data_IF_057612091244
#
_entry.id   IF_057612091244
#
_cell.length_a   1.000
_cell.length_b   1.000
_cell.length_c   1.000
_cell.angle_alpha   90.00
_cell.angle_beta   90.00
_cell.angle_gamma   90.00
#
_symmetry.space_group_name_H-M   'P 1'
#
loop_
_entity.id
_entity.type
_entity.pdbx_description
1 polymer ?
#
# COMPACT_ATOMS: atom_id res chain seq x y z
N UNK A 1 -9.59 6.44 -11.80
CA UNK A 1 -9.10 7.61 -10.54
C UNK A 1 -7.68 6.92 -10.58
N UNK A 2 -7.01 8.28 -9.41
CA UNK A 2 -5.28 7.54 -9.35
C UNK A 2 -4.76 6.35 -8.39
N UNK A 3 -6.17 6.02 -7.64
CA UNK A 3 -5.88 4.77 -6.92
C UNK A 3 -7.37 4.24 -6.43
N UNK A 4 -7.34 3.10 -6.29
CA UNK A 4 -8.33 2.38 -6.89
C UNK A 4 -8.57 0.83 -5.15
N UNK A 5 -9.73 0.60 -5.25
CA UNK A 5 -9.56 -0.46 -4.32
C UNK A 5 -10.83 -0.82 -3.22
N UNK A 6 -11.11 -2.75 -3.51
CA UNK A 6 -12.19 -2.82 -3.00
C UNK A 6 -12.27 -2.06 -1.51
N UNK A 7 -13.44 -2.19 -1.03
CA UNK A 7 -13.35 -1.13 0.54
C UNK A 7 -13.96 -2.24 1.19
N UNK A 8 -14.25 -3.62 1.25
CA UNK A 8 -14.13 -4.86 1.99
C UNK A 8 -12.45 -5.39 2.78
N UNK A 9 -11.36 -4.73 1.55
CA UNK A 9 -10.18 -4.81 1.72
C UNK A 9 -9.77 -3.39 2.92
N UNK A 10 -10.13 -2.54 2.36
CA UNK A 10 -9.71 -1.43 3.02
C UNK A 10 -10.61 -1.53 4.70
N UNK A 11 -11.90 -2.20 4.67
CA UNK A 11 -12.48 -2.44 5.99
C UNK A 11 -11.40 -3.29 7.01
N UNK A 12 -11.29 -4.48 6.17
CA UNK A 12 -9.99 -5.18 7.10
C UNK A 12 -8.94 -4.60 7.36
N UNK A 13 -8.05 -3.93 6.24
CA UNK A 13 -6.75 -3.21 6.89
C UNK A 13 -6.92 -2.09 7.56
N UNK A 14 -8.28 -1.26 8.18
CA UNK A 14 -8.49 -0.50 8.99
C UNK A 14 -8.70 -1.31 10.21
N UNK A 15 -9.61 -2.59 10.35
CA UNK A 15 -9.79 -3.44 11.60
C UNK A 15 -8.11 -4.12 11.65
N UNK A 16 -7.37 -4.60 11.01
CA UNK A 16 -6.10 -5.36 11.23
C UNK A 16 -5.23 -4.14 11.44
N UNK A 17 -4.75 -3.54 10.78
CA UNK A 17 -3.56 -2.50 10.88
C UNK A 17 -3.42 -0.97 11.48
N UNK A 18 -5.20 -0.23 11.61
CA UNK A 18 -5.68 0.70 11.74
C UNK A 18 -5.08 1.95 11.06
N UNK A 19 -4.69 1.64 9.81
CA UNK A 19 -4.53 2.26 8.58
C UNK A 19 -5.86 2.21 7.57
N UNK A 20 -6.12 3.28 6.93
CA UNK A 20 -7.31 3.65 5.97
C UNK A 20 -6.14 3.74 4.44
N UNK A 21 -6.40 3.60 3.53
CA UNK A 21 -6.13 3.16 2.38
C UNK A 21 -6.08 4.52 1.67
N UNK A 22 -7.19 5.36 1.79
CA UNK A 22 -6.80 6.94 1.79
C UNK A 22 -5.92 7.46 2.50
N UNK A 23 -4.88 7.26 3.07
CA UNK A 23 -3.82 7.65 4.09
C UNK A 23 -2.38 7.61 2.20
N UNK A 24 -2.91 6.69 0.99
CA UNK A 24 -1.68 6.30 0.11
C UNK A 24 -1.62 8.17 -0.73
N UNK A 25 -2.87 9.31 0.23
CA UNK A 25 -2.48 10.55 -0.22
C UNK A 25 -1.41 10.82 0.04
N UNK A 26 -1.13 10.80 1.16
CA UNK A 26 -0.03 11.64 2.27
C UNK A 26 1.32 11.20 2.10
N UNK A 27 0.96 9.64 1.04
CA UNK A 27 2.70 8.90 0.60
C UNK A 27 3.67 9.46 0.29
N UNK A 28 4.52 9.50 1.31
CA UNK A 28 6.03 10.84 -0.02
C UNK A 28 6.35 9.56 -0.76
N UNK A 29 6.52 9.67 -2.05
CA UNK A 29 7.16 8.61 -3.49
C UNK A 29 8.07 8.75 -3.46
N UNK A 30 8.85 9.99 -3.68
CA UNK A 30 10.13 10.23 -4.07
C UNK A 30 11.81 9.36 -3.38
N UNK A 31 11.11 9.61 -1.69
CA UNK A 31 11.80 8.90 -0.65
C UNK A 31 12.13 7.06 -0.89
N UNK A 32 10.48 6.87 -1.19
CA UNK A 32 9.91 5.44 -1.13
C UNK A 32 11.04 4.52 -2.07
N UNK A 33 11.14 3.24 -1.12
CA UNK A 33 11.52 2.19 -1.60
C UNK A 33 11.05 1.06 -1.90
N UNK A 34 10.51 0.34 -2.90
CA UNK A 34 9.61 0.30 -4.00
C UNK A 34 10.40 -1.22 -4.27
N UNK A 35 9.71 -2.45 -4.61
CA UNK A 35 10.33 -3.74 -4.91
C UNK A 35 8.91 -4.61 -5.46
N UNK A 36 9.17 -5.21 -6.31
CA UNK A 36 8.00 -6.28 -6.92
C UNK A 36 8.25 -7.67 -5.47
N UNK A 37 6.76 -7.82 -5.50
CA UNK A 37 6.46 -8.97 -4.58
C UNK A 37 6.24 -10.47 -5.59
N UNK A 38 7.98 -11.00 -5.38
CA UNK A 38 7.32 -12.35 -5.94
C UNK A 38 7.47 -13.75 -5.07
N UNK A 39 6.99 -13.54 -3.90
CA UNK A 39 7.56 -14.23 -3.01
C UNK A 39 6.19 -15.63 -3.08
N UNK A 40 4.89 -15.43 -3.70
CA UNK A 40 4.12 -16.05 -4.19
C UNK A 40 3.35 -16.22 -5.93
N UNK A 41 3.01 -16.73 -6.39
CA UNK A 41 2.23 -16.72 -7.72
C UNK A 41 0.43 -16.35 -6.70
N UNK A 42 0.43 -14.69 -6.79
CA UNK A 42 -0.42 -14.05 -7.24
C UNK A 42 -1.62 -13.98 -7.79
N UNK A 43 -1.78 -14.70 -9.01
CA UNK A 43 -2.23 -14.34 -10.63
C UNK A 43 -2.34 -12.88 -10.82
N UNK A 44 -1.30 -11.88 -9.91
CA UNK A 44 -1.01 -10.38 -10.23
C UNK A 44 0.27 -10.31 -9.89
N UNK A 45 0.57 -8.77 -10.50
CA UNK A 45 2.17 -8.66 -10.30
C UNK A 45 1.75 -7.31 -9.53
N UNK A 46 2.73 -7.76 -7.79
CA UNK A 46 2.33 -6.93 -6.59
C UNK A 46 3.81 -6.18 -6.42
N UNK A 47 3.25 -5.19 -5.88
CA UNK A 47 4.65 -4.06 -5.63
C UNK A 47 4.51 -3.47 -4.02
N UNK A 48 5.62 -3.88 -3.21
CA UNK A 48 5.55 -3.74 -2.38
C UNK A 48 6.55 -2.22 -1.84
N UNK A 49 6.60 -1.33 -1.07
CA UNK A 49 6.39 0.08 -0.59
C UNK A 49 7.21 0.54 0.84
N UNK A 50 8.34 0.59 0.91
CA UNK A 50 8.08 1.28 2.18
C UNK A 50 8.65 2.94 2.19
N UNK A 51 8.26 3.51 2.59
CA UNK A 51 7.64 4.82 2.41
C UNK A 51 7.05 5.49 4.05
N UNK A 52 7.33 7.24 3.74
CA UNK A 52 6.96 8.04 4.83
C UNK A 52 5.23 7.98 4.42
N UNK A 53 4.51 8.31 5.80
CA UNK A 53 3.45 9.19 5.65
C UNK A 53 3.73 10.38 6.90
N UNK A 54 4.32 11.31 6.96
CA UNK A 54 4.77 12.46 7.77
C UNK A 54 6.05 12.01 8.09
N UNK A 55 6.11 11.85 9.55
CA UNK A 55 7.22 11.17 10.20
C UNK A 55 7.38 9.51 10.33
N UNK A 56 6.41 8.60 10.10
CA UNK A 56 6.18 7.46 10.23
C UNK A 56 6.11 6.62 8.84
N UNK A 57 6.96 5.68 8.78
CA UNK A 57 7.34 4.46 7.85
C UNK A 57 6.16 3.95 7.60
N UNK A 58 5.57 3.22 6.44
CA UNK A 58 4.54 2.60 6.43
C UNK A 58 4.98 1.56 5.47
N UNK A 59 4.31 0.40 5.40
CA UNK A 59 4.64 -0.67 4.34
C UNK A 59 3.24 -0.52 3.46
N UNK A 60 3.55 -0.17 2.46
CA UNK A 60 2.11 -0.33 1.02
C UNK A 60 2.59 -1.21 0.52
N UNK A 61 1.05 -2.28 -0.14
CA UNK A 61 1.16 -2.82 -1.45
C UNK A 61 0.01 -2.59 -2.35
N UNK A 62 0.56 -2.89 -3.54
CA UNK A 62 -0.57 -2.62 -4.75
C UNK A 62 0.27 -3.17 -5.75
N UNK A 63 -0.97 -3.60 -6.84
CA UNK A 63 -0.85 -3.89 -8.35
C UNK A 63 -1.31 -3.06 -9.26
N UNK A 64 -0.54 -2.88 -10.51
CA UNK A 64 -1.37 -1.81 -11.61
C UNK A 64 -2.54 -2.48 -12.05
#
# INVERSE_FOLDING_TARGET
MKYEWDENKNSKNRAKHKVDFNRVTDFEWDSAFEYMDDRQDYHEIRYCVLGYIGVRIFHLTYAY
#
